data_IF_901083162377
#
_entry.id   IF_901083162377
#
_cell.length_a   1.000
_cell.length_b   1.000
_cell.length_c   1.000
_cell.angle_alpha   90.00
_cell.angle_beta   90.00
_cell.angle_gamma   90.00
#
_symmetry.space_group_name_H-M   'P 1'
#
loop_
_entity.id
_entity.type
_entity.pdbx_description
1 polymer ?
#
# COMPACT_ATOMS: atom_id res chain seq x y z
N UNK A 1 29.23 -5.14 -9.62
CA UNK A 1 29.07 -5.58 -7.62
C UNK A 1 27.78 -6.99 -7.73
N UNK A 2 27.80 -7.64 -8.06
CA UNK A 2 26.43 -8.75 -7.77
C UNK A 2 25.95 -9.53 -7.04
N UNK A 3 25.49 -8.91 -5.63
CA UNK A 3 25.14 -8.97 -4.73
C UNK A 3 24.27 -10.50 -4.58
N UNK A 4 24.38 -11.22 -4.97
CA UNK A 4 23.80 -12.61 -4.80
C UNK A 4 24.24 -13.66 -3.33
N UNK A 5 23.12 -13.56 -2.50
CA UNK A 5 23.25 -13.70 -1.41
C UNK A 5 23.25 -15.65 -1.28
N UNK A 6 24.25 -15.70 -0.07
CA UNK A 6 24.80 -16.85 0.42
C UNK A 6 23.58 -18.10 0.37
N UNK A 7 23.49 -18.81 -0.88
CA UNK A 7 22.81 -20.18 -0.68
C UNK A 7 23.44 -21.09 0.45
N UNK A 8 22.87 -21.08 1.23
CA UNK A 8 23.49 -22.12 2.21
C UNK A 8 23.35 -23.66 1.84
N UNK A 9 24.50 -23.92 1.25
CA UNK A 9 25.04 -25.66 0.87
C UNK A 9 25.32 -26.02 1.72
N UNK A 10 23.64 -26.56 2.18
CA UNK A 10 22.84 -27.87 2.90
C UNK A 10 24.22 -29.00 2.56
N UNK A 11 24.83 -29.56 3.20
CA UNK A 11 26.05 -30.54 2.84
C UNK A 11 25.40 -31.68 2.45
N UNK A 12 25.23 -32.46 1.18
CA UNK A 12 24.23 -33.45 0.86
C UNK A 12 24.85 -34.35 1.59
N UNK A 13 25.89 -34.49 2.77
CA UNK A 13 26.15 -35.84 3.42
C UNK A 13 25.20 -36.22 4.46
N UNK A 14 24.20 -35.15 5.11
CA UNK A 14 23.00 -34.96 6.11
C UNK A 14 21.56 -35.80 5.66
N UNK A 15 21.54 -35.45 3.95
CA UNK A 15 20.26 -36.04 2.83
C UNK A 15 20.43 -37.50 3.37
N UNK A 16 21.82 -38.27 3.11
CA UNK A 16 21.97 -39.69 2.92
C UNK A 16 21.41 -40.50 4.14
N UNK A 17 21.69 -39.56 5.38
CA UNK A 17 21.26 -40.64 6.50
C UNK A 17 19.75 -40.65 6.90
N UNK A 18 19.49 -39.79 6.31
CA UNK A 18 17.35 -40.46 6.18
C UNK A 18 16.82 -41.09 5.36
N UNK A 19 17.63 -41.45 3.93
CA UNK A 19 17.47 -42.55 2.31
C UNK A 19 17.46 -44.17 2.96
N UNK A 20 18.01 -44.35 4.56
CA UNK A 20 17.33 -45.25 4.88
C UNK A 20 15.98 -45.63 5.61
N UNK A 21 15.09 -45.46 4.55
CA UNK A 21 13.70 -45.68 4.89
C UNK A 21 13.69 -46.76 4.93
N UNK A 22 13.22 -47.42 6.64
CA UNK A 22 12.75 -48.52 6.50
C UNK A 22 11.63 -49.12 5.46
N UNK A 23 12.08 -50.36 5.21
CA UNK A 23 10.97 -51.36 4.22
C UNK A 23 9.53 -50.92 4.78
N UNK A 24 8.95 -50.13 3.87
CA UNK A 24 7.21 -49.84 4.82
C UNK A 24 6.53 -51.34 4.02
N UNK A 25 5.94 -51.83 5.07
CA UNK A 25 5.34 -53.15 4.70
C UNK A 25 4.38 -53.17 4.05
N UNK A 26 4.13 -53.67 2.87
CA UNK A 26 3.16 -53.97 1.58
C UNK A 26 1.87 -54.66 2.32
N UNK A 27 1.58 -54.70 3.24
CA UNK A 27 1.04 -55.45 4.12
C UNK A 27 -0.12 -53.58 4.13
N UNK A 28 -1.57 -53.39 3.79
CA UNK A 28 -2.44 -52.56 3.94
C UNK A 28 -1.97 -52.60 5.75
N UNK A 29 -2.64 -51.52 6.06
CA UNK A 29 -2.49 -51.68 7.80
C UNK A 29 -3.91 -51.88 7.57
N UNK A 30 -3.95 -53.37 7.97
CA UNK A 30 -5.74 -53.49 8.78
C UNK A 30 -5.85 -52.92 10.36
N UNK A 31 -5.55 -51.66 10.49
CA UNK A 31 -5.67 -50.74 11.52
C UNK A 31 -7.65 -50.77 10.77
N UNK A 32 -8.37 -51.42 12.07
CA UNK A 32 -9.61 -51.40 10.53
C UNK A 32 -9.99 -49.80 11.02
N UNK A 33 -10.57 -49.14 10.05
CA UNK A 33 -10.86 -47.83 9.96
C UNK A 33 -11.56 -47.27 11.41
N UNK A 34 -11.08 -46.19 11.60
CA UNK A 34 -11.34 -44.88 12.81
C UNK A 34 -12.63 -45.17 12.31
N UNK A 35 -13.64 -45.67 13.61
CA UNK A 35 -14.76 -46.15 13.47
C UNK A 35 -15.90 -44.93 12.92
N UNK A 36 -15.17 -43.28 12.53
CA UNK A 36 -15.52 -42.12 12.77
C UNK A 36 -15.03 -41.69 11.28
N UNK A 37 -14.08 -42.69 10.27
CA UNK A 37 -13.47 -42.32 9.16
C UNK A 37 -15.14 -42.33 8.03
N UNK A 38 -15.60 -41.25 6.58
CA UNK A 38 -16.29 -41.37 6.13
C UNK A 38 -16.15 -42.63 4.97
N UNK A 39 -16.97 -42.96 4.21
CA UNK A 39 -17.01 -43.86 2.76
C UNK A 39 -16.03 -43.37 2.10
N UNK A 40 -15.01 -44.10 1.35
CA UNK A 40 -14.08 -43.87 0.50
C UNK A 40 -15.03 -43.34 -0.76
N UNK A 41 -16.00 -43.19 -1.24
CA UNK A 41 -16.73 -42.85 -2.01
C UNK A 41 -18.00 -42.36 -1.96
N UNK A 42 -18.19 -41.21 -2.45
CA UNK A 42 -20.15 -40.70 -2.62
C UNK A 42 -19.96 -40.06 -1.19
N UNK A 43 -19.15 -39.62 -0.52
CA UNK A 43 -18.98 -38.97 0.76
C UNK A 43 -18.89 -36.95 0.33
N UNK A 44 -20.39 -36.66 0.69
CA UNK A 44 -20.29 -35.21 0.01
C UNK A 44 -21.66 -34.69 1.25
N UNK A 45 -21.24 -34.68 2.34
CA UNK A 45 -22.06 -34.03 3.23
C UNK A 45 -22.38 -32.81 2.43
N UNK A 46 -23.63 -31.92 3.11
CA UNK A 46 -23.96 -30.61 3.01
C UNK A 46 -23.45 -29.94 3.85
N UNK A 47 -23.81 -30.17 4.98
CA UNK A 47 -23.29 -29.27 6.05
C UNK A 47 -22.14 -29.83 7.20
N UNK A 48 -21.92 -29.24 8.54
CA UNK A 48 -21.72 -29.66 8.92
C UNK A 48 -22.68 -29.79 10.59
N UNK A 49 -23.56 -30.47 11.05
CA UNK A 49 -24.01 -30.12 12.27
C UNK A 49 -23.66 -30.64 13.66
N UNK A 50 -22.99 -29.50 13.97
CA UNK A 50 -22.16 -29.48 15.58
C UNK A 50 -22.04 -27.86 16.24
N UNK A 51 -22.72 -27.86 17.38
CA UNK A 51 -22.74 -26.61 18.60
C UNK A 51 -21.56 -26.13 18.62
N UNK A 52 -20.05 -26.85 18.59
CA UNK A 52 -19.17 -27.13 19.02
C UNK A 52 -18.23 -26.15 17.75
N UNK A 53 -19.10 -26.51 16.53
CA UNK A 53 -17.70 -25.93 15.51
C UNK A 53 -18.39 -25.10 14.50
N UNK A 54 -17.62 -23.94 13.73
CA UNK A 54 -18.14 -22.62 13.21
C UNK A 54 -17.61 -23.59 11.42
N UNK A 55 -17.73 -23.85 10.56
CA UNK A 55 -17.32 -23.76 9.67
C UNK A 55 -17.35 -22.52 8.34
N UNK A 56 -15.68 -21.88 8.53
CA UNK A 56 -15.62 -20.78 7.21
C UNK A 56 -16.23 -21.56 5.95
N UNK A 57 -17.26 -20.54 5.12
CA UNK A 57 -17.68 -20.84 4.05
C UNK A 57 -16.84 -20.99 2.85
N UNK A 58 -15.36 -21.02 3.25
CA UNK A 58 -14.56 -21.59 2.08
C UNK A 58 -13.97 -22.65 2.59
N UNK A 59 -14.37 -23.61 3.45
CA UNK A 59 -13.72 -24.78 4.17
C UNK A 59 -15.52 -25.54 3.50
N UNK A 60 -15.30 -26.59 2.90
CA UNK A 60 -16.26 -27.79 2.34
C UNK A 60 -16.61 -28.52 3.45
N UNK A 61 -17.98 -28.44 4.21
CA UNK A 61 -18.42 -29.65 5.12
C UNK A 61 -17.56 -30.85 4.78
N UNK A 62 -17.49 -31.53 3.41
CA UNK A 62 -16.23 -32.67 3.22
C UNK A 62 -15.27 -33.03 4.22
N UNK A 63 -14.73 -31.96 4.68
CA UNK A 63 -13.38 -31.70 5.35
C UNK A 63 -13.62 -32.33 6.65
N UNK A 64 -14.81 -32.69 7.18
CA UNK A 64 -15.40 -33.18 8.73
C UNK A 64 -16.01 -34.05 8.45
N UNK A 65 -15.98 -35.02 9.12
CA UNK A 65 -16.64 -36.46 9.79
C UNK A 65 -18.13 -36.09 9.76
N UNK A 66 -19.11 -36.55 9.82
CA UNK A 66 -20.24 -36.47 10.33
C UNK A 66 -20.12 -36.86 11.76
N UNK A 67 -21.19 -35.96 12.41
CA UNK A 67 -21.12 -36.16 14.13
C UNK A 67 -22.34 -36.54 14.22
N UNK A 68 -22.96 -37.30 15.43
CA UNK A 68 -23.88 -38.35 15.17
C UNK A 68 -25.30 -37.71 16.30
N UNK A 69 -24.78 -36.00 16.43
CA UNK A 69 -25.92 -35.13 16.70
C UNK A 69 -24.89 -33.61 16.87
N UNK A 70 -25.43 -32.34 17.05
CA UNK A 70 -25.06 -31.57 17.38
C UNK A 70 -24.38 -31.36 19.32
N UNK A 71 -24.64 -32.38 19.50
CA UNK A 71 -24.18 -32.17 21.34
C UNK A 71 -23.61 -33.64 21.51
N UNK A 72 -22.51 -33.82 20.29
CA UNK A 72 -21.29 -35.16 20.55
C UNK A 72 -20.30 -34.48 21.14
N UNK A 73 -20.01 -35.27 22.43
CA UNK A 73 -18.70 -34.74 23.27
C UNK A 73 -17.38 -34.31 22.07
N UNK A 74 -17.01 -33.48 21.77
CA UNK A 74 -15.55 -33.26 20.95
C UNK A 74 -14.44 -33.81 22.28
N UNK A 75 -13.61 -34.64 22.40
CA UNK A 75 -11.95 -35.18 22.51
C UNK A 75 -12.82 -34.25 24.39
N UNK A 76 -11.61 -33.87 25.24
CA UNK A 76 -11.72 -33.61 26.23
C UNK A 76 -12.28 -32.39 27.06
N UNK A 77 -13.75 -32.29 26.33
CA UNK A 77 -15.22 -31.02 26.04
C UNK A 77 -14.23 -29.87 25.47
N UNK A 78 -14.15 -30.06 24.39
CA UNK A 78 -13.48 -29.11 22.93
C UNK A 78 -14.79 -28.64 22.11
N UNK A 79 -14.56 -27.17 22.61
CA UNK A 79 -15.79 -26.38 22.04
C UNK A 79 -15.44 -25.25 21.78
N UNK A 80 -16.15 -24.37 21.52
CA UNK A 80 -15.72 -22.41 21.41
C UNK A 80 -15.84 -21.80 22.49
N UNK A 81 -16.92 -22.76 23.27
CA UNK A 81 -16.83 -21.68 24.85
C UNK A 81 -16.21 -22.45 26.21
N UNK A 82 -15.55 -23.52 25.95
CA UNK A 82 -14.80 -24.40 26.58
C UNK A 82 -13.10 -24.15 26.93
N UNK A 83 -12.48 -24.81 27.46
CA UNK A 83 -11.52 -24.61 28.00
C UNK A 83 -10.47 -25.14 27.01
N UNK A 84 -10.75 -26.18 26.62
CA UNK A 84 -10.01 -26.69 25.44
C UNK A 84 -10.72 -25.97 24.10
N UNK A 85 -10.12 -25.47 23.26
CA UNK A 85 -10.93 -24.40 22.42
C UNK A 85 -10.38 -24.80 20.69
N UNK A 86 -9.95 -26.30 20.63
CA UNK A 86 -9.81 -27.20 19.59
C UNK A 86 -10.82 -28.00 18.88
N UNK A 87 -12.06 -27.75 18.63
CA UNK A 87 -12.97 -28.88 18.13
C UNK A 87 -12.59 -29.38 16.24
N UNK A 88 -12.29 -28.19 15.91
CA UNK A 88 -12.00 -29.01 14.40
C UNK A 88 -11.11 -30.30 14.64
N UNK A 89 -10.04 -30.09 15.48
CA UNK A 89 -9.35 -31.49 15.17
C UNK A 89 -9.68 -32.49 15.81
N UNK A 90 -10.95 -32.64 16.44
CA UNK A 90 -12.34 -33.63 16.88
C UNK A 90 -13.10 -34.27 15.34
N UNK A 91 -13.11 -33.31 14.65
CA UNK A 91 -14.21 -33.47 13.29
C UNK A 91 -13.21 -33.62 12.16
N UNK A 92 -11.99 -34.35 12.03
CA UNK A 92 -11.10 -34.65 10.69
C UNK A 92 -11.14 -36.07 10.92
N UNK A 93 -10.97 -36.35 9.81
CA UNK A 93 -10.88 -37.94 9.47
C UNK A 93 -9.70 -38.16 8.65
N UNK A 94 -9.47 -39.15 7.71
CA UNK A 94 -8.47 -39.24 7.23
C UNK A 94 -8.13 -38.80 5.72
N UNK A 95 -9.06 -38.59 5.29
CA UNK A 95 -9.16 -37.54 4.32
C UNK A 95 -9.43 -35.97 4.25
N UNK A 96 -9.40 -35.55 5.20
CA UNK A 96 -9.72 -33.73 5.92
C UNK A 96 -8.73 -33.02 4.95
N UNK A 97 -6.98 -33.67 5.46
CA UNK A 97 -6.31 -32.82 5.13
C UNK A 97 -6.06 -32.77 3.40
N UNK A 98 -6.58 -33.86 2.70
CA UNK A 98 -6.82 -33.50 1.40
C UNK A 98 -7.38 -32.48 0.66
N UNK A 99 -8.49 -32.86 1.22
CA UNK A 99 -9.91 -31.69 1.11
C UNK A 99 -9.37 -30.24 1.51
N UNK A 100 -8.65 -29.83 2.24
CA UNK A 100 -8.09 -28.35 2.90
C UNK A 100 -6.92 -28.06 2.17
N UNK A 101 -6.14 -29.22 1.18
CA UNK A 101 -5.13 -28.97 0.70
C UNK A 101 -5.74 -28.75 -0.74
N UNK A 102 -6.80 -29.30 -1.62
CA UNK A 102 -7.51 -29.40 -2.37
C UNK A 102 -8.17 -27.36 -2.33
N UNK A 103 -8.97 -27.52 -1.34
CA UNK A 103 -9.62 -25.94 -1.31
C UNK A 103 -8.78 -24.71 -1.14
N UNK A 104 -7.40 -24.89 -0.66
CA UNK A 104 -6.31 -23.62 -0.97
C UNK A 104 -6.15 -23.57 -1.73
N UNK A 105 -6.14 -24.84 -2.64
CA UNK A 105 -5.27 -24.65 -4.30
C UNK A 105 -6.04 -24.02 -5.22
N UNK A 106 -7.58 -24.15 -4.96
CA UNK A 106 -8.58 -23.59 -5.49
C UNK A 106 -8.70 -22.11 -5.09
N UNK A 107 -8.74 -21.18 -3.87
CA UNK A 107 -8.57 -20.17 -3.55
C UNK A 107 -7.56 -19.25 -4.43
N UNK A 108 -6.22 -19.94 -3.98
CA UNK A 108 -5.15 -19.34 -4.39
C UNK A 108 -5.13 -19.21 -6.29
N UNK A 109 -5.86 -20.03 -6.75
CA UNK A 109 -5.92 -19.88 -8.53
C UNK A 109 -6.94 -19.28 -8.63
N UNK A 110 -8.31 -19.12 -7.86
CA UNK A 110 -9.47 -17.83 -7.69
C UNK A 110 -8.50 -16.36 -7.95
N UNK A 111 -7.79 -16.43 -6.60
CA UNK A 111 -6.83 -15.16 -6.14
C UNK A 111 -6.15 -14.85 -8.01
N UNK A 112 -5.92 -15.53 -8.39
CA UNK A 112 -4.76 -15.33 -9.64
C UNK A 112 -5.72 -14.96 -10.77
N UNK A 113 -7.29 -15.83 -10.54
CA UNK A 113 -7.67 -15.41 -11.98
C UNK A 113 -8.42 -13.22 -11.64
N UNK A 114 -8.85 -13.48 -10.10
CA UNK A 114 -8.94 -11.89 -9.80
C UNK A 114 -8.15 -11.49 -10.17
N UNK A 115 -6.61 -11.24 -10.61
CA UNK A 115 -5.57 -10.60 -11.06
C UNK A 115 -4.52 -10.05 -9.44
N UNK A 116 -4.91 -10.60 -8.34
CA UNK A 116 -4.16 -10.61 -7.19
C UNK A 116 -5.36 -9.80 -6.44
N UNK A 117 -6.38 -9.37 -6.95
CA UNK A 117 -7.03 -8.78 -5.88
C UNK A 117 -7.66 -9.56 -4.76
N UNK A 118 -7.01 -8.87 -3.19
CA UNK A 118 -8.15 -10.02 -2.55
C UNK A 118 -9.33 -9.54 -2.53
N UNK A 119 -10.17 -10.15 -3.34
CA UNK A 119 -12.01 -10.10 -2.80
C UNK A 119 -11.53 -10.34 -1.44
N UNK A 120 -12.51 -9.57 -0.24
CA UNK A 120 -12.93 -8.36 -0.59
C UNK A 120 -13.28 -7.70 0.40
N UNK A 121 -12.99 -5.97 0.08
CA UNK A 121 -13.34 -5.18 1.15
C UNK A 121 -14.71 -5.37 1.13
N UNK A 122 -14.80 -5.72 2.40
CA UNK A 122 -16.29 -5.76 2.48
C UNK A 122 -17.43 -4.31 1.95
N UNK A 123 -17.94 -4.96 1.14
CA UNK A 123 -18.88 -3.55 0.13
C UNK A 123 -19.84 -3.57 1.05
N UNK A 124 -19.49 -2.80 1.79
CA UNK A 124 -20.49 -1.97 3.02
C UNK A 124 -21.53 -2.13 2.02
N UNK A 125 -22.53 -2.71 2.03
CA UNK A 125 -23.90 -2.93 1.81
C UNK A 125 -25.02 -1.94 2.06
N UNK A 126 -24.64 -0.58 1.99
CA UNK A 126 -25.80 0.40 1.73
C UNK A 126 -24.97 1.40 1.21
N UNK A 127 -25.73 1.52 -0.40
CA UNK A 127 -25.51 2.67 -0.89
C UNK A 127 -25.59 2.48 -2.07
N UNK A 128 -27.05 2.23 -2.25
CA UNK A 128 -28.22 2.79 -3.33
C UNK A 128 -28.07 4.98 -3.41
N UNK A 129 -27.64 4.95 -2.66
CA UNK A 129 -27.28 6.39 -2.76
C UNK A 129 -26.01 6.82 -3.72
N UNK A 130 -25.95 6.23 -4.67
CA UNK A 130 -25.24 6.53 -6.08
C UNK A 130 -25.31 7.75 -6.82
N UNK A 131 -26.38 8.06 -7.27
CA UNK A 131 -27.32 9.03 -7.70
C UNK A 131 -27.15 10.37 -7.06
N UNK A 132 -27.33 10.21 -5.84
CA UNK A 132 -27.24 11.65 -4.59
C UNK A 132 -25.60 11.85 -4.75
N UNK A 133 -24.38 10.77 -4.07
CA UNK A 133 -23.51 11.00 -4.29
C UNK A 133 -23.21 12.03 -5.12
N UNK A 134 -22.74 11.34 -6.71
CA UNK A 134 -22.69 11.91 -7.88
C UNK A 134 -22.86 13.62 -8.01
N UNK A 135 -24.53 13.89 -7.72
CA UNK A 135 -25.12 15.09 -7.72
C UNK A 135 -24.36 15.83 -6.37
N UNK A 136 -24.03 15.35 -5.72
CA UNK A 136 -22.88 16.55 -4.76
C UNK A 136 -21.71 16.68 -5.10
N UNK A 137 -21.23 15.37 -5.72
CA UNK A 137 -19.78 15.36 -6.80
C UNK A 137 -19.94 16.89 -7.86
N UNK A 138 -21.01 16.65 -8.21
CA UNK A 138 -20.87 17.69 -9.58
C UNK A 138 -21.40 19.16 -9.27
N UNK A 139 -22.14 19.25 -7.98
CA UNK A 139 -22.34 20.59 -7.34
C UNK A 139 -20.73 21.10 -6.70
N UNK A 140 -20.50 20.12 -6.15
CA UNK A 140 -18.61 20.73 -5.75
C UNK A 140 -17.84 21.11 -6.78
N UNK A 141 -17.85 20.24 -7.98
CA UNK A 141 -17.09 20.64 -9.19
C UNK A 141 -17.35 22.01 -10.02
N UNK A 142 -19.05 22.11 -9.98
CA UNK A 142 -19.28 23.39 -10.10
C UNK A 142 -18.86 24.84 -9.06
N UNK A 143 -18.92 24.60 -8.14
CA UNK A 143 -18.59 26.15 -6.66
C UNK A 143 -16.80 26.06 -7.07
N UNK A 144 -15.84 24.82 -7.25
CA UNK A 144 -14.73 24.99 -7.55
C UNK A 144 -14.19 24.98 -9.10
N UNK A 145 -14.80 25.57 -9.93
CA UNK A 145 -14.81 26.34 -11.25
C UNK A 145 -15.44 27.70 -10.98
N UNK A 146 -16.69 27.95 -10.20
CA UNK A 146 -16.66 29.76 -10.00
C UNK A 146 -15.89 30.37 -8.95
N UNK A 147 -15.12 29.20 -8.33
CA UNK A 147 -13.95 30.20 -7.73
C UNK A 147 -12.82 30.03 -8.59
N UNK A 148 -12.19 29.39 -9.30
CA UNK A 148 -11.43 29.76 -10.33
C UNK A 148 -11.29 30.89 -11.02
N UNK A 149 -12.44 30.78 -11.73
CA UNK A 149 -13.32 32.20 -12.50
C UNK A 149 -13.60 33.50 -11.42
N UNK A 150 -13.48 33.43 -10.28
CA UNK A 150 -13.69 34.58 -9.68
C UNK A 150 -12.38 35.14 -9.18
N UNK A 151 -11.38 34.10 -8.97
CA UNK A 151 -9.74 34.30 -8.83
C UNK A 151 -9.21 34.75 -10.10
N UNK A 152 -9.41 34.27 -11.24
CA UNK A 152 -8.25 34.80 -12.19
C UNK A 152 -9.18 36.28 -12.69
N UNK A 153 -10.54 36.48 -12.51
CA UNK A 153 -11.02 37.78 -12.45
C UNK A 153 -10.49 38.81 -11.78
N UNK A 154 -10.07 38.52 -10.67
CA UNK A 154 -9.87 39.55 -9.45
C UNK A 154 -7.92 39.93 -9.80
N UNK A 155 -7.56 38.66 -10.80
CA UNK A 155 -5.93 38.59 -10.71
C UNK A 155 -5.68 39.64 -12.21
N UNK A 156 -7.17 39.67 -13.06
CA UNK A 156 -6.96 40.18 -14.36
C UNK A 156 -7.13 41.68 -13.97
N UNK A 157 -8.35 41.80 -12.90
CA UNK A 157 -8.14 43.10 -12.39
C UNK A 157 -7.17 43.93 -11.38
N UNK A 158 -6.68 43.11 -10.68
CA UNK A 158 -5.30 43.63 -10.08
C UNK A 158 -4.55 44.03 -10.89
N UNK A 159 -4.14 43.54 -12.07
CA UNK A 159 -2.94 43.74 -13.22
C UNK A 159 -3.39 44.42 -13.97
N UNK A 160 -4.70 44.79 -14.38
CA UNK A 160 -5.04 45.95 -15.34
C UNK A 160 -4.90 47.22 -14.60
N UNK A 161 -5.35 47.50 -12.80
CA UNK A 161 -5.30 48.44 -12.30
C UNK A 161 -3.83 48.27 -11.75
N UNK A 162 -3.14 47.84 -11.49
CA UNK A 162 -1.23 48.03 -11.19
C UNK A 162 -0.53 48.18 -12.62
N UNK A 163 -0.87 48.03 -13.60
CA UNK A 163 -0.56 48.68 -14.87
C UNK A 163 -0.81 49.85 -15.41
N UNK A 164 -2.25 50.18 -14.73
CA UNK A 164 -2.53 51.47 -14.78
C UNK A 164 -1.89 52.68 -13.75
N UNK A 165 -2.26 52.40 -13.12
CA UNK A 165 -0.90 53.14 -11.56
C UNK A 165 0.55 52.87 -12.37
N UNK A 166 1.13 52.08 -12.60
CA UNK A 166 2.27 52.24 -13.23
C UNK A 166 3.10 53.15 -14.07
N UNK A 167 1.80 53.25 -15.42
CA UNK A 167 2.28 53.76 -16.69
C UNK A 167 1.60 55.59 -16.07
N UNK A 168 1.06 55.49 -15.40
CA UNK A 168 0.57 57.53 -14.73
C UNK A 168 1.73 57.63 -13.88
N UNK A 169 2.23 56.58 -12.80
CA UNK A 169 3.71 57.36 -12.55
C UNK A 169 5.01 57.05 -13.42
N UNK A 170 4.81 56.77 -14.17
CA UNK A 170 6.24 56.62 -14.99
C UNK A 170 6.75 58.00 -15.14
N UNK A 171 8.05 58.72 -15.52
CA UNK A 171 8.73 59.66 -16.09
C UNK A 171 8.88 58.69 -17.59
N UNK A 172 8.74 60.31 -18.62
CA UNK A 172 8.71 59.88 -20.29
C UNK A 172 9.75 58.69 -20.07
N UNK A 173 11.04 58.80 -19.76
CA UNK A 173 12.43 57.78 -19.99
C UNK A 173 12.23 56.63 -19.59
N UNK A 174 11.42 56.50 -18.75
CA UNK A 174 10.88 54.96 -17.89
C UNK A 174 10.25 54.26 -19.06
N UNK A 175 9.35 55.10 -19.27
CA UNK A 175 7.99 54.47 -20.73
C UNK A 175 8.94 54.23 -21.83
N UNK A 176 10.03 55.15 -22.30
CA UNK A 176 10.94 54.50 -23.63
C UNK A 176 11.47 53.82 -22.87
N UNK A 177 12.51 53.21 -21.93
CA UNK A 177 12.84 51.91 -21.51
C UNK A 177 11.89 50.62 -21.40
N UNK A 178 10.87 50.98 -20.72
CA UNK A 178 9.98 49.62 -20.87
C UNK A 178 9.21 49.87 -22.44
N UNK A 179 8.84 50.34 -23.29
CA UNK A 179 8.54 49.92 -24.36
C UNK A 179 9.51 49.34 -25.35
N UNK A 180 11.02 49.73 -25.00
CA UNK A 180 11.92 49.09 -25.69
C UNK A 180 11.97 47.27 -25.21
N UNK A 181 12.25 47.09 -23.83
CA UNK A 181 12.10 45.62 -23.53
C UNK A 181 10.81 45.44 -23.74
N UNK A 182 9.72 45.86 -23.65
CA UNK A 182 9.07 45.14 -24.44
C UNK A 182 8.39 44.74 -26.07
N UNK A 183 8.84 45.73 -26.80
CA UNK A 183 9.48 45.56 -27.93
C UNK A 183 10.48 44.06 -28.49
N UNK A 184 11.49 43.78 -27.23
CA UNK A 184 12.44 42.89 -27.06
C UNK A 184 11.85 41.61 -26.66
N UNK A 185 10.63 41.69 -25.83
CA UNK A 185 10.20 40.87 -25.37
C UNK A 185 9.32 40.44 -26.21
N UNK A 186 8.38 41.13 -27.10
CA UNK A 186 7.74 40.50 -28.00
C UNK A 186 8.37 40.04 -29.48
N UNK A 187 9.64 40.86 -29.77
CA UNK A 187 10.77 39.89 -30.94
C UNK A 187 11.21 38.79 -30.47
N UNK A 188 11.49 38.45 -29.19
CA UNK A 188 12.19 37.39 -28.55
C UNK A 188 11.24 36.36 -28.48
N UNK A 189 10.04 36.65 -28.31
CA UNK A 189 8.82 35.62 -28.56
C UNK A 189 8.39 35.04 -29.81
N UNK A 190 8.52 36.14 -30.60
CA UNK A 190 8.37 36.30 -32.22
C UNK A 190 9.21 35.25 -33.02
N UNK A 191 10.90 34.91 -32.55
CA UNK A 191 11.48 34.15 -32.82
C UNK A 191 11.15 32.80 -31.98
N UNK A 192 11.14 33.13 -30.22
CA UNK A 192 10.49 31.70 -30.10
C UNK A 192 9.94 31.28 -31.08
N UNK A 193 8.50 31.86 -31.74
CA UNK A 193 7.36 31.50 -32.64
C UNK A 193 7.89 30.89 -33.40
N UNK A 194 8.78 31.52 -34.11
CA UNK A 194 9.26 31.37 -35.35
C UNK A 194 10.46 30.20 -35.63
N UNK A 195 11.13 29.83 -34.52
CA UNK A 195 11.94 28.40 -34.03
C UNK A 195 11.04 27.67 -33.21
N UNK A 196 9.52 27.76 -33.10
CA UNK A 196 8.32 26.81 -32.83
C UNK A 196 7.88 26.99 -34.18
N UNK A 197 7.89 27.50 -34.82
CA UNK A 197 7.56 26.91 -36.46
C UNK A 197 8.61 26.32 -37.09
N UNK A 198 9.79 26.52 -37.18
CA UNK A 198 10.83 25.84 -37.57
C UNK A 198 11.33 25.02 -36.90
N UNK A 199 10.84 24.58 -36.00
CA UNK A 199 11.24 23.26 -34.99
C UNK A 199 9.20 22.59 -35.21
N UNK A 200 9.38 20.97 -35.44
CA UNK A 200 8.18 20.69 -36.38
C UNK A 200 7.15 20.91 -35.28
N UNK A 201 5.77 21.55 -35.61
CA UNK A 201 4.78 21.46 -35.05
C UNK A 201 4.34 20.07 -34.91
N UNK A 202 4.34 19.31 -33.53
CA UNK A 202 3.48 18.61 -33.12
C UNK A 202 3.63 17.59 -34.81
N UNK A 203 4.34 16.63 -35.31
CA UNK A 203 4.51 15.65 -36.09
C UNK A 203 4.23 14.61 -34.92
N UNK A 204 2.80 13.81 -35.58
CA UNK A 204 3.01 12.17 -34.53
C UNK A 204 4.18 11.58 -35.07
N UNK A 205 4.66 11.07 -33.58
CA UNK A 205 6.14 10.22 -33.94
C UNK A 205 6.26 9.44 -34.95
N UNK A 206 5.21 8.39 -35.50
CA UNK A 206 4.75 7.93 -36.83
C UNK A 206 5.59 8.54 -38.13
N UNK A 207 5.75 9.97 -38.12
CA UNK A 207 6.37 10.79 -39.51
C UNK A 207 7.93 10.93 -39.46
N UNK A 208 8.83 10.81 -38.61
CA UNK A 208 10.07 10.57 -38.27
C UNK A 208 10.70 9.79 -39.23
N UNK A 209 11.87 10.18 -39.56
CA UNK A 209 13.07 9.65 -40.11
C UNK A 209 13.82 8.66 -39.02
N UNK A 210 14.70 7.11 -39.91
CA UNK A 210 15.41 6.52 -38.11
C UNK A 210 16.37 7.50 -37.63
N UNK A 211 16.83 8.49 -38.36
CA UNK A 211 18.20 9.45 -37.85
C UNK A 211 17.24 10.32 -36.59
N UNK A 212 16.07 11.36 -36.90
CA UNK A 212 15.49 12.18 -36.35
C UNK A 212 15.18 11.24 -34.65
N UNK A 213 14.51 10.38 -34.91
CA UNK A 213 14.70 9.52 -33.88
C UNK A 213 15.63 9.00 -32.94
N UNK A 214 17.03 8.81 -33.44
CA UNK A 214 17.83 7.91 -32.61
C UNK A 214 18.24 9.75 -31.97
N UNK A 215 17.91 10.91 -32.56
CA UNK A 215 18.67 11.93 -31.88
C UNK A 215 17.75 12.50 -30.76
N UNK A 216 16.74 12.37 -30.85
CA UNK A 216 15.73 12.52 -29.96
C UNK A 216 15.46 11.44 -28.64
N UNK A 217 15.58 10.40 -29.06
CA UNK A 217 16.28 9.09 -27.73
C UNK A 217 17.61 9.59 -27.05
N UNK A 218 18.37 10.29 -27.84
CA UNK A 218 19.61 10.43 -27.40
C UNK A 218 19.44 11.78 -26.62
N UNK A 219 18.99 12.77 -27.06
CA UNK A 219 18.66 14.18 -26.09
C UNK A 219 18.18 13.59 -25.29
N UNK A 220 16.85 12.99 -24.99
CA UNK A 220 16.28 12.24 -23.75
C UNK A 220 16.64 11.42 -22.86
N UNK A 221 17.71 10.52 -23.33
CA UNK A 221 18.43 9.94 -22.54
C UNK A 221 19.14 10.81 -21.65
N UNK A 222 20.17 11.72 -22.22
CA UNK A 222 20.95 12.83 -21.42
C UNK A 222 20.22 13.49 -20.47
N UNK A 223 19.12 13.98 -20.97
CA UNK A 223 18.43 14.76 -20.24
C UNK A 223 18.41 13.89 -18.53
N UNK A 224 17.80 12.59 -19.16
CA UNK A 224 17.32 11.56 -17.59
C UNK A 224 18.87 11.56 -17.25
N UNK A 225 19.73 11.37 -17.42
CA UNK A 225 20.80 11.07 -16.82
C UNK A 225 21.35 12.47 -16.24
N UNK A 226 20.95 13.46 -17.00
CA UNK A 226 21.59 14.55 -16.14
C UNK A 226 20.31 14.91 -14.82
N UNK A 227 19.21 14.54 -14.93
CA UNK A 227 18.13 14.65 -13.75
C UNK A 227 18.90 13.65 -12.84
N UNK A 228 19.22 12.51 -13.34
CA UNK A 228 19.96 11.22 -12.28
C UNK A 228 20.76 11.46 -11.55
N UNK A 229 21.94 12.13 -12.00
CA UNK A 229 23.16 13.21 -11.51
C UNK A 229 23.03 14.30 -10.33
N UNK A 230 22.14 15.23 -10.89
CA UNK A 230 21.45 16.21 -9.85
C UNK A 230 20.78 15.16 -9.05
N UNK A 231 20.09 14.59 -8.90
CA UNK A 231 19.91 13.80 -7.60
C UNK A 231 20.74 12.94 -6.42
N UNK A 232 21.43 12.43 -7.24
CA UNK A 232 22.49 11.99 -6.70
C UNK A 232 23.56 12.84 -5.95
N UNK A 233 23.63 14.43 -6.60
CA UNK A 233 24.28 14.80 -5.93
C UNK A 233 23.76 16.13 -5.17
N UNK A 234 22.06 16.22 -5.53
CA UNK A 234 21.41 16.64 -4.47
C UNK A 234 21.17 15.67 -3.13
N UNK A 235 21.74 14.53 -3.28
CA UNK A 235 21.23 13.41 -1.88
C UNK A 235 22.81 13.65 -1.23
N UNK A 236 23.46 14.23 -1.64
CA UNK A 236 24.70 14.16 -1.42
C UNK A 236 25.62 15.91 -0.42
N UNK A 237 24.44 16.19 0.03
CA UNK A 237 24.09 17.67 0.49
C UNK A 237 23.38 17.36 1.75
N UNK A 238 23.52 17.60 3.13
CA UNK A 238 23.38 17.24 4.39
C UNK A 238 22.18 17.11 4.87
N UNK A 239 21.46 17.00 4.66
CA UNK A 239 19.69 17.12 5.47
C UNK A 239 19.05 16.17 6.15
N UNK A 240 19.15 15.81 7.37
CA UNK A 240 18.52 14.60 8.23
C UNK A 240 19.81 13.22 7.82
N UNK A 241 20.28 14.04 9.14
CA UNK A 241 21.72 12.40 9.47
C UNK A 241 20.26 11.28 9.94
N UNK A 242 20.42 10.50 8.91
CA UNK A 242 20.01 8.88 9.57
C UNK A 242 20.65 9.11 10.17
N UNK A 243 19.86 7.94 11.66
CA UNK A 243 20.31 7.95 13.10
C UNK A 243 21.16 6.55 12.31
N UNK A 244 21.42 5.83 11.17
CA UNK A 244 22.40 4.89 11.00
C UNK A 244 23.79 5.25 10.63
N UNK A 245 23.96 6.41 10.86
CA UNK A 245 25.32 6.61 10.24
C UNK A 245 26.13 7.66 11.39
N UNK A 246 25.53 8.09 12.65
CA UNK A 246 26.22 8.78 14.19
C UNK A 246 27.43 7.51 14.15
N UNK A 247 28.13 8.17 14.89
CA UNK A 247 29.06 7.48 15.94
C UNK A 247 28.41 7.11 17.06
N UNK A 248 29.20 6.21 18.24
CA UNK A 248 28.56 5.93 19.02
C UNK A 248 28.58 7.01 20.26
N UNK A 249 29.70 8.01 20.03
CA UNK A 249 29.54 9.16 20.86
C UNK A 249 28.44 10.05 20.56
N UNK A 250 28.14 10.01 19.44
CA UNK A 250 26.81 11.27 19.02
C UNK A 250 25.59 10.31 19.20
N UNK A 251 25.58 9.13 19.13
CA UNK A 251 24.47 8.14 19.29
C UNK A 251 23.95 7.90 21.27
N UNK A 252 25.05 8.06 21.51
CA UNK A 252 24.85 8.35 23.04
C UNK A 252 24.46 9.98 23.58
N UNK A 253 24.99 10.62 22.85
CA UNK A 253 24.59 12.58 23.27
C UNK A 253 23.28 12.15 22.65
N UNK A 254 22.41 11.65 21.69
CA UNK A 254 21.18 11.69 20.84
C UNK A 254 20.73 10.99 22.56
N UNK A 255 20.56 9.88 22.55
CA UNK A 255 20.09 9.12 23.30
C UNK A 255 19.63 9.90 24.96
N UNK A 256 21.19 10.49 25.45
CA UNK A 256 21.18 11.06 27.25
C UNK A 256 20.01 12.24 26.56
N UNK A 257 19.65 13.42 25.46
CA UNK A 257 19.01 14.28 25.22
C UNK A 257 17.40 13.83 25.14
N UNK A 258 17.45 12.86 24.44
CA UNK A 258 16.06 11.78 24.77
C UNK A 258 15.57 11.60 25.89
N UNK A 259 16.41 11.30 26.96
CA UNK A 259 16.32 10.79 27.87
C UNK A 259 15.84 11.98 28.90
N UNK A 260 16.86 13.42 28.98
CA UNK A 260 16.42 14.97 29.55
C UNK A 260 15.21 14.68 29.46
N UNK A 261 14.57 15.12 28.22
CA UNK A 261 13.35 15.56 27.06
C UNK A 261 12.10 14.95 28.06
N UNK A 262 12.57 13.61 28.25
CA UNK A 262 11.36 12.35 28.92
C UNK A 262 11.33 12.75 30.09
N UNK A 263 12.11 12.68 31.37
CA UNK A 263 12.57 13.12 32.45
C UNK A 263 11.65 15.10 32.51
N UNK A 264 12.17 16.42 31.79
CA UNK A 264 11.39 17.27 31.88
C UNK A 264 10.00 17.38 32.06
N UNK A 265 9.77 15.86 30.97
CA UNK A 265 7.91 15.68 30.70
C UNK A 265 7.16 15.40 31.92
N UNK A 266 8.15 14.44 32.09
CA UNK A 266 7.07 13.39 33.54
C UNK A 266 7.85 14.61 34.62
N UNK A 267 8.15 15.31 34.71
CA UNK A 267 8.38 16.39 36.07
C UNK A 267 7.53 17.28 35.74
N UNK A 268 6.69 17.84 34.82
CA UNK A 268 5.91 19.05 34.24
C UNK A 268 4.86 18.23 34.32
N UNK A 269 4.56 16.81 33.75
CA UNK A 269 3.14 16.17 34.18
C UNK A 269 3.04 15.72 35.86
N UNK A 270 4.01 15.59 36.57
CA UNK A 270 4.30 15.49 38.13
C UNK A 270 3.77 16.62 38.95
N UNK A 271 4.15 17.89 38.30
CA UNK A 271 4.07 19.33 38.78
C UNK A 271 2.51 19.94 38.65
N UNK A 272 2.09 19.57 37.21
CA UNK A 272 0.86 19.67 36.72
C UNK A 272 -0.30 18.73 37.78
N UNK A 273 0.27 17.71 37.66
CA UNK A 273 -0.82 16.51 38.89
C UNK A 273 -0.82 17.03 40.40
N UNK A 274 -0.09 17.73 40.49
CA UNK A 274 -0.06 18.20 42.00
C UNK A 274 -0.62 19.12 42.78
N UNK A 275 -1.22 20.26 41.28
CA UNK A 275 -1.97 20.90 41.87
C UNK A 275 -3.64 21.36 42.04
N UNK A 276 -4.08 19.72 41.67
CA UNK A 276 -4.74 19.41 41.22
C UNK A 276 -6.16 17.81 42.87
N UNK A 277 -5.69 18.95 43.32
CA UNK A 277 -6.03 17.35 45.12
C UNK A 277 -5.99 18.42 46.25
N UNK A 278 -6.60 19.57 46.33
CA UNK A 278 -6.79 20.35 47.33
C UNK A 278 -7.54 21.57 47.60
N UNK A 279 -8.84 21.64 47.24
CA UNK A 279 -9.94 22.55 47.69
C UNK A 279 -11.08 22.53 47.06
N UNK A 280 -12.04 21.66 47.72
CA UNK A 280 -13.26 22.04 48.49
C UNK A 280 -14.35 20.42 48.39
N UNK A 281 -14.14 20.18 49.59
CA UNK A 281 -15.06 19.81 50.14
C UNK A 281 -15.76 20.63 51.15
N UNK A 282 -16.87 21.35 50.65
CA UNK A 282 -17.29 22.13 51.89
C UNK A 282 -18.89 22.29 51.25
N UNK A 283 -19.39 21.25 51.63
CA UNK A 283 -21.39 21.59 52.55
C UNK A 283 -21.33 20.35 53.23
#
# INVERSE_FOLDING_TARGET
MSKNPLRLFIKPVILRRLSDKPKLSNKPSNTPRPPKDPPDEGYQPTSVDHNGIDVPPFVRPSSFRQFSGPDEKLGPGAGKALPYKNPTYFGYHRFSFMELTVTAVELRDERRLDGGLQASIEADEESECGEAQLETMKKLESECDAILSNQAKKIQKAKSSAEEKCLQEMSEEELKEWCKKKEEDIKKKEQEKKEAKSSPKEKKIQDMSEEELKAWCQKKEEDIKKKEQEKKEAKSSPKEKKVQDMSEDELKAWCQKKEEDIKKKEQQKKEEGKCEGDDNKKD
#
